data_IF_478570652042
#
_entry.id   IF_478570652042
#
_cell.length_a   1.000
_cell.length_b   1.000
_cell.length_c   1.000
_cell.angle_alpha   90.00
_cell.angle_beta   90.00
_cell.angle_gamma   90.00
#
_symmetry.space_group_name_H-M   'P 1'
#
loop_
_entity.id
_entity.type
_entity.pdbx_description
1 polymer ?
#
# COMPACT_ATOMS: atom_id res chain seq x y z
N UNK A 1 -21.61 6.95 -20.21
CA UNK A 1 -21.93 5.21 -19.74
C UNK A 1 -21.12 4.61 -18.89
N UNK A 2 -21.02 4.50 -17.18
CA UNK A 2 -20.30 4.52 -16.82
C UNK A 2 -19.70 2.80 -17.18
N UNK A 3 -18.32 2.33 -18.00
CA UNK A 3 -18.09 1.03 -17.93
C UNK A 3 -18.52 0.52 -16.97
N UNK A 4 -19.46 -0.61 -16.64
CA UNK A 4 -19.04 -1.37 -15.67
C UNK A 4 -17.70 -2.13 -15.53
N UNK A 5 -17.06 -1.66 -14.48
CA UNK A 5 -15.62 -2.18 -13.95
C UNK A 5 -15.73 -3.54 -14.22
N UNK A 6 -14.51 -3.85 -14.75
CA UNK A 6 -14.75 -5.47 -14.74
C UNK A 6 -13.78 -6.26 -13.94
N UNK A 7 -13.70 -5.78 -12.70
CA UNK A 7 -12.58 -6.04 -12.27
C UNK A 7 -12.92 -7.31 -10.53
N UNK A 8 -12.38 -8.15 -9.85
CA UNK A 8 -12.65 -8.79 -8.71
C UNK A 8 -12.49 -7.37 -7.94
N UNK A 9 -10.94 -7.41 -7.84
CA UNK A 9 -10.44 -6.53 -6.63
C UNK A 9 -9.77 -5.14 -7.21
N UNK A 10 -9.58 -4.23 -6.38
CA UNK A 10 -8.85 -3.48 -6.87
C UNK A 10 -7.89 -3.00 -5.40
N UNK A 11 -6.72 -2.71 -5.78
CA UNK A 11 -5.32 -2.64 -5.04
C UNK A 11 -4.78 -1.11 -4.89
N UNK A 12 -4.60 -0.70 -4.17
CA UNK A 12 -3.37 0.35 -3.84
C UNK A 12 -2.20 0.48 -3.92
N UNK A 13 -1.48 0.65 -4.34
CA UNK A 13 0.09 0.53 -4.40
C UNK A 13 0.99 1.50 -4.56
N UNK A 14 1.81 1.89 -3.41
CA UNK A 14 2.46 3.30 -3.46
C UNK A 14 4.00 2.61 -4.02
N UNK A 15 4.99 3.26 -4.67
CA UNK A 15 6.54 3.36 -4.82
C UNK A 15 7.12 4.38 -3.91
N UNK A 16 7.62 3.83 -3.30
CA UNK A 16 8.71 4.84 -2.46
C UNK A 16 10.12 4.67 -2.27
N UNK A 17 10.51 5.32 -2.02
CA UNK A 17 12.48 5.46 -2.10
C UNK A 17 12.82 7.06 -2.54
N UNK A 18 14.23 6.54 -2.29
CA UNK A 18 14.53 8.57 -2.86
C UNK A 18 14.64 8.78 -4.70
N UNK A 19 14.97 10.22 -4.88
CA UNK A 19 14.80 10.66 -5.86
C UNK A 19 15.89 9.94 -6.74
N UNK A 20 15.83 9.45 -7.73
CA UNK A 20 16.79 8.97 -8.75
C UNK A 20 17.15 7.37 -8.88
N UNK A 21 16.65 6.92 -7.89
CA UNK A 21 16.31 5.44 -7.81
C UNK A 21 15.41 4.65 -8.98
N UNK A 22 14.69 5.03 -9.69
CA UNK A 22 14.42 4.90 -10.67
C UNK A 22 12.55 4.41 -10.61
N UNK A 23 12.09 4.59 -10.10
CA UNK A 23 10.78 4.50 -9.57
C UNK A 23 9.66 5.06 -10.59
N UNK A 24 10.01 5.95 -11.26
CA UNK A 24 8.85 6.30 -12.53
C UNK A 24 9.74 5.70 -13.70
N UNK A 25 10.66 5.01 -13.93
CA UNK A 25 11.08 4.20 -14.92
C UNK A 25 10.55 2.73 -14.28
N UNK A 26 10.45 2.39 -13.33
CA UNK A 26 9.68 1.17 -13.01
C UNK A 26 8.04 0.86 -13.36
N UNK A 27 7.51 2.14 -12.63
CA UNK A 27 6.13 2.29 -13.25
C UNK A 27 5.59 2.79 -14.92
N UNK A 28 6.68 3.34 -15.12
CA UNK A 28 6.44 3.33 -16.51
C UNK A 28 6.98 1.69 -17.49
N UNK A 29 7.87 1.04 -16.86
CA UNK A 29 8.13 -0.34 -17.42
C UNK A 29 7.25 -1.15 -17.67
N UNK A 30 6.66 -1.10 -16.41
CA UNK A 30 4.89 -2.17 -15.62
C UNK A 30 4.16 -1.69 -16.58
N UNK A 31 4.17 -0.05 -17.05
CA UNK A 31 2.48 0.19 -17.15
C UNK A 31 2.38 0.55 -18.77
N UNK A 32 3.66 0.71 -19.62
CA UNK A 32 3.90 0.77 -20.94
C UNK A 32 4.73 0.44 -21.96
N UNK A 33 5.47 -0.58 -20.47
CA UNK A 33 6.77 -0.98 -21.48
C UNK A 33 8.08 -0.04 -22.34
N UNK A 34 7.65 1.02 -21.22
CA UNK A 34 8.75 2.23 -21.85
C UNK A 34 10.26 2.31 -20.53
N UNK A 35 10.86 3.18 -21.15
CA UNK A 35 12.47 3.61 -20.58
C UNK A 35 12.43 4.82 -20.76
N UNK A 36 12.49 6.09 -19.88
CA UNK A 36 13.31 7.10 -20.27
C UNK A 36 14.66 7.02 -19.64
N UNK A 37 15.79 7.37 -19.97
CA UNK A 37 17.31 7.38 -19.77
C UNK A 37 17.08 9.25 -18.71
N UNK A 38 16.46 10.44 -19.85
CA UNK A 38 16.37 11.46 -18.99
C UNK A 38 15.11 11.64 -17.80
N UNK A 39 14.58 10.55 -17.65
CA UNK A 39 13.98 11.15 -16.50
C UNK A 39 13.84 12.10 -15.19
N UNK A 40 13.12 13.78 -15.18
CA UNK A 40 13.22 14.41 -14.49
C UNK A 40 13.05 14.40 -12.88
N UNK A 41 13.16 14.17 -12.32
CA UNK A 41 13.11 14.71 -10.50
C UNK A 41 11.82 14.60 -10.73
N UNK A 42 10.81 13.42 -10.68
CA UNK A 42 9.11 13.66 -9.69
C UNK A 42 8.79 14.86 -8.92
N UNK A 43 8.29 16.22 -9.22
CA UNK A 43 7.97 17.02 -8.54
C UNK A 43 6.65 17.01 -8.09
N UNK A 44 5.59 15.90 -8.10
CA UNK A 44 4.03 15.37 -7.74
C UNK A 44 4.14 14.15 -7.42
N UNK A 45 2.77 13.64 -7.52
CA UNK A 45 2.99 11.79 -8.01
C UNK A 45 2.20 11.55 -9.57
N UNK A 46 2.73 10.70 -9.89
CA UNK A 46 2.25 10.07 -11.21
C UNK A 46 1.54 8.90 -10.49
N UNK A 47 0.17 9.14 -11.26
CA UNK A 47 -0.69 7.73 -11.08
C UNK A 47 -1.08 6.93 -12.30
N UNK A 48 -0.84 5.54 -11.92
CA UNK A 48 -1.23 4.71 -13.34
C UNK A 48 -2.27 3.47 -12.92
N UNK A 49 -2.72 2.98 -13.62
CA UNK A 49 -3.68 1.57 -13.56
C UNK A 49 -2.97 0.35 -14.16
N UNK A 50 -3.18 -0.91 -13.98
CA UNK A 50 -2.85 -1.89 -14.59
C UNK A 50 -3.43 -2.97 -14.42
N UNK A 51 -3.91 -3.88 -14.84
CA UNK A 51 -5.03 -5.06 -14.58
C UNK A 51 -4.45 -6.01 -14.61
N UNK A 52 -4.22 -7.19 -13.98
CA UNK A 52 -3.45 -8.80 -13.96
C UNK A 52 -4.47 -9.00 -13.91
N UNK A 53 -4.32 -10.70 -14.18
CA UNK A 53 -5.39 -11.78 -14.07
C UNK A 53 -4.45 -13.40 -12.83
N UNK A 54 -4.96 -13.52 -11.92
CA UNK A 54 -4.33 -14.17 -10.72
C UNK A 54 -5.45 -14.62 -10.37
N UNK A 55 -5.29 -16.29 -10.41
CA UNK A 55 -6.17 -17.53 -10.07
C UNK A 55 -7.85 -16.97 -10.38
N UNK A 56 -7.92 -16.92 -11.96
CA UNK A 56 -9.28 -16.54 -12.57
C UNK A 56 -9.60 -15.24 -12.47
N UNK A 57 -9.40 -14.80 -11.28
CA UNK A 57 -9.53 -13.18 -10.88
C UNK A 57 -9.00 -12.38 -11.20
N UNK A 58 -9.82 -10.90 -11.57
CA UNK A 58 -9.33 -9.62 -12.46
C UNK A 58 -9.16 -8.78 -11.30
N UNK A 59 -7.24 -8.69 -10.61
CA UNK A 59 -7.09 -7.58 -10.25
C UNK A 59 -6.42 -6.16 -10.80
N UNK A 60 -7.35 -4.96 -10.15
CA UNK A 60 -6.99 -3.98 -10.91
C UNK A 60 -5.89 -3.25 -9.85
N UNK A 61 -4.74 -2.98 -10.15
CA UNK A 61 -3.64 -2.52 -9.42
C UNK A 61 -3.78 -0.60 -10.08
N UNK A 62 -4.04 0.09 -8.50
CA UNK A 62 -3.73 1.89 -8.67
C UNK A 62 -2.15 2.30 -8.03
N UNK A 63 -1.44 2.16 -9.08
CA UNK A 63 -0.16 2.61 -8.62
C UNK A 63 0.29 3.56 -8.38
N UNK A 64 0.99 4.32 -7.50
CA UNK A 64 1.34 6.03 -7.23
C UNK A 64 2.65 5.97 -6.90
N UNK A 65 3.43 6.66 -8.35
CA UNK A 65 4.98 6.61 -8.10
C UNK A 65 5.11 8.30 -7.45
N UNK A 66 5.72 8.26 -5.76
CA UNK A 66 5.79 9.66 -5.16
C UNK A 66 6.88 10.27 -5.61
N UNK A 67 7.35 11.32 -5.28
CA UNK A 67 8.23 12.08 -5.21
C UNK A 67 9.51 11.38 -4.03
N UNK A 68 10.81 11.40 -4.86
CA UNK A 68 11.56 11.02 -4.21
C UNK A 68 12.64 11.84 -3.26
N UNK A 69 11.92 13.16 -3.46
CA UNK A 69 12.75 14.43 -2.87
C UNK A 69 12.04 14.41 -1.56
N UNK A 70 12.99 14.41 -0.72
CA UNK A 70 12.35 14.89 0.79
C UNK A 70 11.50 16.21 1.12
N UNK A 71 11.99 17.40 0.11
CA UNK A 71 11.19 18.37 0.34
C UNK A 71 9.58 18.47 0.53
N UNK A 72 9.14 17.07 -0.34
CA UNK A 72 7.84 16.98 -1.11
C UNK A 72 7.30 16.44 0.44
N UNK A 73 8.09 15.70 1.56
CA UNK A 73 7.28 14.46 2.73
C UNK A 73 6.27 14.54 3.02
N UNK A 74 5.95 15.78 3.50
CA UNK A 74 4.40 16.01 3.76
C UNK A 74 3.46 16.16 3.34
N UNK A 75 3.90 16.40 1.52
CA UNK A 75 2.17 15.73 0.41
C UNK A 75 2.52 14.52 0.30
N UNK A 76 3.57 13.47 0.51
CA UNK A 76 3.69 12.23 0.37
C UNK A 76 3.15 11.56 1.31
N UNK A 77 2.68 11.90 2.44
CA UNK A 77 2.03 11.29 3.60
C UNK A 77 0.88 10.89 3.42
N UNK A 78 0.11 11.80 2.60
CA UNK A 78 -1.31 11.94 2.30
C UNK A 78 -2.04 10.43 1.70
N UNK A 79 -0.80 10.39 0.45
CA UNK A 79 -0.81 9.24 -0.15
C UNK A 79 -0.45 7.90 0.16
N UNK A 80 0.03 7.53 1.41
CA UNK A 80 0.04 6.06 1.76
C UNK A 80 -1.12 5.87 2.47
N UNK A 81 -1.98 6.32 3.17
CA UNK A 81 -3.44 5.82 3.47
C UNK A 81 -4.34 5.31 2.54
N UNK A 82 -4.87 4.30 2.89
CA UNK A 82 -5.37 3.30 2.35
C UNK A 82 -4.33 2.36 1.02
N UNK A 83 -3.25 2.47 1.24
CA UNK A 83 -2.02 2.11 0.48
C UNK A 83 -2.43 0.26 1.30
N UNK A 84 -2.54 -0.94 0.36
CA UNK A 84 -2.55 -2.31 1.18
C UNK A 84 -1.15 -3.07 0.30
N UNK A 85 -0.46 -2.16 -0.58
CA UNK A 85 0.84 -2.66 -0.84
C UNK A 85 1.77 -1.60 -1.03
N UNK A 86 3.36 -1.81 -1.15
CA UNK A 86 3.79 -0.66 -0.85
C UNK A 86 5.77 -1.35 -1.55
N UNK A 87 5.94 -0.50 -2.70
CA UNK A 87 7.54 -1.33 -3.24
C UNK A 87 8.62 -0.17 -2.57
N UNK A 88 9.61 -0.20 -1.96
CA UNK A 88 10.56 0.34 -1.32
C UNK A 88 11.68 0.46 -2.25
N UNK A 89 11.99 1.31 -3.16
CA UNK A 89 13.13 0.90 -4.20
C UNK A 89 14.58 1.77 -3.68
N UNK A 90 15.54 0.95 -3.68
CA UNK A 90 16.42 1.70 -4.08
C UNK A 90 17.73 1.51 -5.28
N UNK A 91 18.47 1.87 -5.57
CA UNK A 91 19.61 2.02 -6.36
C UNK A 91 20.75 0.85 -5.63
N UNK A 92 21.11 -0.13 -6.55
CA UNK A 92 22.05 -0.89 -6.20
C UNK A 92 23.43 -0.90 -5.94
N UNK A 93 23.85 0.49 -7.51
CA UNK A 93 24.95 1.14 -7.78
C UNK A 93 25.14 2.16 -6.35
N UNK A 94 24.29 2.78 -5.83
CA UNK A 94 24.05 3.64 -5.01
C UNK A 94 23.95 3.38 -3.05
N UNK A 95 25.17 2.94 -2.11
CA UNK A 95 24.97 2.98 -1.04
C UNK A 95 24.11 3.53 -0.02
N UNK A 96 24.33 5.22 -0.80
CA UNK A 96 23.67 6.27 0.45
C UNK A 96 21.95 6.01 0.48
N UNK A 97 21.37 5.29 -1.16
CA UNK A 97 19.95 4.94 -1.40
C UNK A 97 19.51 3.98 -0.68
N UNK A 98 20.45 2.94 -0.09
CA UNK A 98 19.89 1.92 0.60
C UNK A 98 20.21 2.02 1.99
N UNK A 99 21.01 2.70 2.62
CA UNK A 99 21.32 3.44 3.99
C UNK A 99 19.75 4.35 4.15
N UNK A 100 19.18 5.06 3.70
CA UNK A 100 17.69 5.83 3.37
C UNK A 100 16.76 4.93 3.69
N UNK A 101 16.70 3.53 2.92
CA UNK A 101 15.83 2.65 3.04
C UNK A 101 14.90 2.41 4.56
N UNK A 102 15.72 2.69 5.66
CA UNK A 102 14.84 2.45 7.00
C UNK A 102 14.15 3.10 6.94
N UNK A 103 14.81 4.61 6.76
CA UNK A 103 13.91 5.70 6.91
C UNK A 103 12.92 5.95 6.19
N UNK A 104 12.65 5.48 5.02
CA UNK A 104 11.44 5.29 4.86
C UNK A 104 10.54 4.01 4.92
N UNK A 105 10.85 3.02 5.18
CA UNK A 105 9.78 2.03 5.64
C UNK A 105 9.52 2.51 7.10
N UNK A 106 10.13 3.45 7.84
CA UNK A 106 9.52 3.69 9.06
C UNK A 106 8.53 4.87 8.73
N UNK A 107 8.85 5.86 8.02
CA UNK A 107 7.90 6.78 7.67
C UNK A 107 6.24 5.74 7.13
N UNK A 108 6.55 4.86 6.05
CA UNK A 108 5.69 4.01 5.36
C UNK A 108 4.85 3.43 6.82
N UNK A 109 5.70 2.79 7.62
CA UNK A 109 4.91 2.01 8.55
C UNK A 109 4.36 3.24 9.90
N UNK A 110 4.28 4.27 9.90
CA UNK A 110 3.84 5.14 10.63
C UNK A 110 2.96 5.85 10.29
N UNK A 111 2.38 5.59 8.53
CA UNK A 111 1.29 6.72 7.95
C UNK A 111 0.27 5.51 7.02
N UNK A 112 0.72 4.58 6.92
CA UNK A 112 0.07 3.05 6.32
C UNK A 112 -0.46 2.22 7.35
N UNK A 113 -1.80 1.66 6.61
CA UNK A 113 -2.17 0.30 7.62
C UNK A 113 -1.18 -1.04 8.19
N UNK A 114 -1.19 -1.14 9.68
CA UNK A 114 -0.72 -2.41 9.59
C UNK A 114 -0.30 -3.30 9.10
N UNK A 115 -1.15 -3.73 8.11
CA UNK A 115 -1.63 -5.06 7.44
C UNK A 115 -0.83 -4.36 5.63
N UNK A 116 -0.01 -3.72 5.85
CA UNK A 116 0.34 -3.28 4.35
C UNK A 116 1.35 -4.04 4.07
N UNK A 117 1.51 -5.40 2.87
CA UNK A 117 2.04 -5.39 2.07
C UNK A 117 3.24 -5.09 1.60
N UNK A 118 4.75 -5.06 1.81
CA UNK A 118 5.72 -4.20 1.54
C UNK A 118 7.13 -5.12 1.10
N UNK A 119 7.37 -4.87 -0.11
CA UNK A 119 8.39 -5.27 -0.65
C UNK A 119 9.77 -4.63 -0.79
N UNK A 120 10.50 -4.89 -0.47
CA UNK A 120 12.27 -4.18 -0.91
C UNK A 120 12.61 -4.83 -2.13
N UNK A 121 12.61 -3.17 -2.88
CA UNK A 121 13.53 -3.34 -4.59
C UNK A 121 14.53 -3.07 -4.80
N UNK A 122 15.52 -3.94 -4.82
CA UNK A 122 16.99 -3.52 -5.45
C UNK A 122 16.99 -3.11 -7.07
N UNK A 123 16.54 -1.72 -7.75
CA UNK A 123 16.57 -1.33 -9.15
C UNK A 123 18.08 -1.07 -9.61
N UNK A 124 18.05 -0.88 -10.70
CA UNK A 124 19.48 -0.86 -11.55
C UNK A 124 20.22 -2.24 -11.60
N UNK A 125 19.99 -3.66 -11.19
CA UNK A 125 20.47 -4.30 -11.81
C UNK A 125 21.43 -4.75 -12.83
N UNK A 126 21.36 -4.19 -13.94
CA UNK A 126 21.84 -3.96 -14.86
C UNK A 126 23.62 -3.53 -14.64
N UNK A 127 23.71 -2.35 -13.94
CA UNK A 127 24.69 -1.90 -13.17
C UNK A 127 25.46 -2.82 -12.40
N UNK A 128 25.90 -3.93 -12.28
CA UNK A 128 25.99 -4.86 -11.55
C UNK A 128 27.75 -4.74 -11.01
N UNK A 129 28.42 -4.21 -12.51
CA UNK A 129 29.85 -3.80 -11.83
C UNK A 129 30.26 -2.65 -11.07
N UNK A 130 28.85 -1.92 -10.80
CA UNK A 130 28.91 -0.79 -10.10
C UNK A 130 27.82 -1.10 -8.85
N UNK A 131 28.28 -1.93 -8.59
CA UNK A 131 27.11 -2.85 -7.62
C UNK A 131 28.09 -1.56 -5.82
N UNK A 132 27.60 -1.37 -5.24
CA UNK A 132 27.61 -0.73 -3.98
C UNK A 132 26.83 -1.65 -2.89
N UNK A 133 26.40 -1.66 -3.32
CA UNK A 133 25.00 -2.85 -2.10
C UNK A 133 25.25 -4.71 -2.90
N UNK A 134 25.90 -5.49 -1.63
CA UNK A 134 25.46 -6.77 -1.72
C UNK A 134 24.09 -7.34 -2.06
N UNK A 135 23.68 -8.18 -2.21
CA UNK A 135 22.23 -8.79 -2.63
C UNK A 135 22.19 -9.44 -1.16
N UNK A 136 23.19 -9.90 -0.50
CA UNK A 136 23.12 -10.46 0.89
C UNK A 136 22.29 -9.98 1.98
N UNK A 137 22.91 -8.51 1.72
CA UNK A 137 23.06 -7.53 2.76
C UNK A 137 21.84 -6.87 2.65
N UNK A 138 21.01 -6.53 1.48
CA UNK A 138 19.87 -6.31 1.15
C UNK A 138 18.43 -7.42 2.05
N UNK A 139 19.30 -8.85 1.06
CA UNK A 139 17.81 -9.88 1.68
C UNK A 139 18.09 -10.22 2.99
N UNK A 140 19.10 -9.62 3.80
CA UNK A 140 18.86 -9.81 5.13
C UNK A 140 18.17 -9.16 5.97
N UNK A 141 18.24 -7.58 5.54
CA UNK A 141 17.43 -6.41 6.13
C UNK A 141 15.67 -6.51 5.62
N UNK A 142 15.82 -7.42 4.14
CA UNK A 142 14.20 -7.57 4.11
C UNK A 142 13.56 -8.89 5.36
N UNK A 143 14.55 -10.05 5.25
CA UNK A 143 14.48 -11.23 6.03
C UNK A 143 14.16 -9.99 7.53
N UNK A 144 14.83 -9.41 8.19
CA UNK A 144 14.51 -8.96 9.15
C UNK A 144 13.71 -8.04 9.90
N UNK A 145 13.34 -7.54 8.28
CA UNK A 145 12.13 -6.46 8.71
C UNK A 145 10.93 -6.97 8.12
N UNK A 146 10.57 -8.46 8.14
CA UNK A 146 9.70 -8.88 7.00
C UNK A 146 9.16 -8.50 5.91
N UNK A 147 10.02 -8.16 4.88
CA UNK A 147 9.46 -7.77 3.68
C UNK A 147 9.98 -8.71 2.36
N UNK A 148 9.59 -8.76 1.49
CA UNK A 148 9.71 -9.60 0.17
C UNK A 148 10.89 -8.43 -0.31
N UNK A 149 11.96 -9.67 -1.03
CA UNK A 149 13.05 -8.69 -1.75
C UNK A 149 12.91 -9.21 -3.33
N UNK A 150 12.78 -8.47 -4.04
CA UNK A 150 13.52 -8.89 -5.39
C UNK A 150 14.52 -7.61 -5.88
N UNK A 151 16.05 -7.73 -7.10
CA UNK A 151 16.32 -7.20 -7.99
C UNK A 151 15.77 -6.67 -8.80
N UNK A 152 15.69 -5.98 -9.82
CA UNK A 152 14.78 -5.19 -10.98
C UNK A 152 15.67 -4.46 -11.91
N UNK A 153 15.60 -4.46 -13.14
CA UNK A 153 16.17 -3.23 -13.87
C UNK A 153 14.94 -2.67 -14.90
N UNK A 154 14.85 -1.55 -14.60
CA UNK A 154 13.68 -0.57 -15.65
C UNK A 154 14.74 -0.92 -16.78
N UNK A 155 15.99 -0.41 -16.57
CA UNK A 155 16.09 -0.64 -18.20
C UNK A 155 16.34 -1.91 -18.98
N UNK A 156 16.58 -2.82 -18.82
CA UNK A 156 16.38 -4.19 -19.83
C UNK A 156 15.15 -4.65 -19.22
N UNK A 157 14.32 -4.63 -18.27
CA UNK A 157 13.08 -4.95 -17.68
C UNK A 157 13.06 -6.15 -17.05
N UNK A 158 14.15 -6.25 -16.44
CA UNK A 158 14.45 -7.70 -15.59
C UNK A 158 13.53 -7.62 -14.60
N UNK A 159 12.71 -8.83 -14.22
CA UNK A 159 12.39 -8.61 -13.01
C UNK A 159 10.89 -7.53 -12.61
N UNK A 160 10.34 -6.49 -13.70
CA UNK A 160 9.97 -5.97 -13.04
C UNK A 160 8.28 -6.32 -13.28
N UNK A 161 8.22 -7.13 -14.50
CA UNK A 161 6.43 -7.78 -14.36
C UNK A 161 6.24 -8.39 -12.93
N UNK A 162 7.26 -9.42 -12.73
CA UNK A 162 7.32 -10.12 -11.08
C UNK A 162 7.49 -9.38 -10.19
N UNK A 163 8.10 -8.32 -10.24
CA UNK A 163 7.80 -8.11 -8.59
C UNK A 163 6.55 -6.95 -8.44
N UNK A 164 5.75 -6.41 -9.67
CA UNK A 164 4.71 -5.91 -9.42
C UNK A 164 3.39 -7.24 -8.99
N UNK A 165 3.62 -8.63 -10.05
CA UNK A 165 2.88 -9.43 -10.13
C UNK A 165 2.86 -10.27 -8.30
N UNK A 166 4.03 -10.67 -7.97
CA UNK A 166 4.27 -10.74 -6.57
C UNK A 166 3.89 -9.67 -5.41
N UNK A 167 3.77 -8.82 -5.20
CA UNK A 167 3.03 -7.92 -4.76
C UNK A 167 1.68 -7.93 -4.55
N UNK A 168 0.91 -7.80 -5.74
CA UNK A 168 -0.39 -8.33 -5.83
C UNK A 168 -0.59 -9.01 -5.69
N UNK A 169 -0.43 -10.86 -5.66
CA UNK A 169 -0.66 -11.75 -5.54
C UNK A 169 -0.75 -12.14 -3.74
N UNK A 170 0.65 -11.37 -3.11
CA UNK A 170 0.94 -11.51 -2.32
C UNK A 170 -0.29 -10.46 -1.31
N UNK A 171 -0.80 -9.80 -1.79
CA UNK A 171 -1.83 -8.79 -1.46
C UNK A 171 -3.34 -9.88 -1.29
N UNK A 172 -3.32 -9.82 -2.40
CA UNK A 172 -4.41 -11.12 -2.83
C UNK A 172 -4.57 -12.26 -1.88
N UNK A 173 -4.02 -13.21 -1.83
CA UNK A 173 -3.41 -13.75 -0.38
C UNK A 173 -3.89 -13.45 0.51
N UNK A 174 -3.58 -12.24 1.06
CA UNK A 174 -3.77 -11.42 2.52
C UNK A 174 -5.27 -11.41 2.87
N UNK A 175 -5.74 -10.56 1.47
CA UNK A 175 -7.16 -9.96 1.43
C UNK A 175 -8.36 -10.98 1.52
N UNK A 176 -7.48 -12.56 0.66
CA UNK A 176 -8.41 -13.31 0.56
C UNK A 176 -8.63 -14.37 1.37
N UNK A 177 -7.86 -14.58 2.17
CA UNK A 177 -7.59 -15.21 2.86
C UNK A 177 -8.85 -14.49 4.83
N UNK A 178 -8.62 -13.07 4.55
CA UNK A 178 -9.07 -12.61 5.66
C UNK A 178 -11.29 -12.36 5.12
N UNK A 179 -11.23 -12.25 4.05
CA UNK A 179 -12.86 -12.70 3.62
C UNK A 179 -13.43 -14.19 3.77
N UNK A 180 -12.75 -15.15 3.98
CA UNK A 180 -12.86 -16.02 4.45
C UNK A 180 -12.49 -17.11 6.03
N UNK A 181 -12.10 -15.99 6.99
CA UNK A 181 -12.41 -16.39 8.23
C UNK A 181 -13.60 -15.77 8.49
N UNK A 182 -15.09 -16.77 9.08
CA UNK A 182 -15.63 -16.47 9.50
C UNK A 182 -15.99 -16.13 10.91
N UNK A 183 -16.48 -14.76 11.47
CA UNK A 183 -16.25 -14.00 12.09
C UNK A 183 -16.61 -14.89 13.58
N UNK A 184 -15.29 -14.99 14.38
CA UNK A 184 -15.64 -16.37 15.42
C UNK A 184 -15.99 -15.64 16.75
N UNK A 185 -16.83 -14.17 16.26
CA UNK A 185 -17.60 -13.65 17.49
C UNK A 185 -18.95 -14.04 17.25
N UNK A 186 -19.61 -14.76 18.14
CA UNK A 186 -21.31 -14.62 17.56
C UNK A 186 -21.50 -13.41 18.43
N UNK A 187 -22.17 -12.77 18.21
CA UNK A 187 -22.39 -11.36 18.50
C UNK A 187 -23.78 -11.53 19.52
N UNK A 188 -23.18 -11.77 20.73
CA UNK A 188 -24.23 -11.84 22.04
C UNK A 188 -24.66 -10.05 21.49
N UNK A 189 -26.27 -10.40 21.28
CA UNK A 189 -27.09 -9.29 22.00
C UNK A 189 -26.52 -8.69 23.33
N UNK A 190 -25.84 -7.29 23.36
CA UNK A 190 -25.74 -6.87 24.77
C UNK A 190 -27.20 -6.72 25.38
N UNK A 191 -26.62 -7.64 26.63
CA UNK A 191 -28.03 -7.33 27.59
C UNK A 191 -28.95 -6.25 27.87
N UNK A 192 -29.89 -5.95 27.50
CA UNK A 192 -30.85 -5.14 27.63
C UNK A 192 -30.97 -5.18 28.98
N UNK A 193 -30.53 -4.56 30.12
CA UNK A 193 -31.01 -3.94 31.30
C UNK A 193 -32.78 -3.70 30.97
N UNK A 194 -32.99 -4.47 31.78
CA UNK A 194 -34.96 -4.99 31.66
C UNK A 194 -35.23 -3.67 32.89
N UNK A 195 -35.67 -2.96 32.51
CA UNK A 195 -36.00 -1.29 33.47
C UNK A 195 -37.45 -1.91 34.02
N UNK A 196 -37.81 -2.31 34.97
CA UNK A 196 -38.86 -3.01 35.70
C UNK A 196 -39.89 -1.62 35.95
N UNK A 197 -40.77 -1.30 35.62
CA UNK A 197 -41.40 -0.15 35.96
C UNK A 197 -42.65 -0.63 36.71
N UNK A 198 -42.41 -0.35 37.98
CA UNK A 198 -43.84 -1.35 38.85
C UNK A 198 -44.95 -0.30 38.56
N UNK A 199 -46.71 -0.64 38.89
CA UNK A 199 -47.66 -0.31 38.25
C UNK A 199 -47.74 0.69 39.21
N UNK A 200 -48.54 2.42 38.48
CA UNK A 200 -48.81 3.45 39.30
C UNK A 200 -50.32 3.64 38.83
N UNK A 201 -50.87 3.24 40.30
CA UNK A 201 -52.30 3.34 40.26
C UNK A 201 -53.31 4.49 39.73
N UNK A 202 -53.87 4.11 39.55
CA UNK A 202 -55.36 5.74 38.57
C UNK A 202 -55.78 6.04 39.56
N UNK A 203 -56.10 7.55 40.16
CA UNK A 203 -56.92 8.01 40.51
C UNK A 203 -56.82 9.75 40.10
N UNK A 204 -57.54 10.03 39.22
CA UNK A 204 -58.31 11.11 39.10
C UNK A 204 -58.07 12.59 40.01
N UNK A 205 -58.18 13.37 38.95
CA UNK A 205 -58.69 14.60 38.85
C UNK A 205 -58.11 15.97 39.32
N UNK A 206 -58.54 17.29 38.64
CA UNK A 206 -58.33 18.37 38.71
C UNK A 206 -57.55 19.70 38.74
N UNK A 207 -57.75 20.20 37.86
CA UNK A 207 -57.98 21.93 37.69
C UNK A 207 -57.27 23.22 38.41
N UNK A 208 -56.67 23.53 37.41
CA UNK A 208 -56.83 25.58 37.84
C UNK A 208 -55.43 26.33 37.82
N UNK A 209 -55.06 26.97 37.47
CA UNK A 209 -54.07 28.10 37.81
C UNK A 209 -53.37 28.79 37.14
N UNK A 210 -53.13 30.06 36.67
CA UNK A 210 -52.13 30.30 35.85
C UNK A 210 -51.13 31.46 36.55
N UNK A 211 -50.48 32.13 35.44
CA UNK A 211 -49.79 33.48 35.40
C UNK A 211 -47.98 33.43 36.48
N UNK A 212 -47.27 33.89 36.30
CA UNK A 212 -46.51 35.00 35.95
C UNK A 212 -45.37 34.38 34.87
#
# INVERSE_FOLDING_TARGET
>A
MAEGSNFDYLFKVVLIGDSGVGKSNLLSRFTRNEFNLETKSTIGVEFATRSISVDGKTLKAQIWDTAGQERYRAITAAYYRGAVGALLVYDIAKHATYVNVTRWLKELRDHADSNIVIMLVGNKSDLKHLRAVPTDEAKAFATENGLSFIETSALDASNVESAFQTILTDIYKIVSQKQFEPSADPIKPSGGESVVIPPTDTATTKASGGCC
#
